data_IF_765156925618
#
_entry.id   IF_765156925618
#
_cell.length_a   1.000
_cell.length_b   1.000
_cell.length_c   1.000
_cell.angle_alpha   90.00
_cell.angle_beta   90.00
_cell.angle_gamma   90.00
#
_symmetry.space_group_name_H-M   'P 1'
#
loop_
_entity.id
_entity.type
_entity.pdbx_description
1 polymer ?
#
# COMPACT_ATOMS: atom_id res chain seq x y z
N UNK A 1 39.60 -22.17 -20.17
CA UNK A 1 39.41 -22.48 -18.89
C UNK A 1 39.09 -21.10 -18.11
N UNK A 2 39.84 -20.35 -17.92
CA UNK A 2 40.23 -18.73 -17.61
C UNK A 2 39.06 -18.15 -17.63
N UNK A 3 38.08 -17.92 -18.41
CA UNK A 3 36.81 -17.14 -19.10
C UNK A 3 35.63 -18.23 -18.63
N UNK A 4 35.49 -19.05 -17.85
CA UNK A 4 34.16 -19.69 -17.04
C UNK A 4 34.92 -19.49 -16.39
N UNK A 5 35.80 -19.59 -14.83
CA UNK A 5 36.30 -19.06 -14.32
C UNK A 5 36.08 -17.62 -14.04
N UNK A 6 36.51 -16.86 -14.49
CA UNK A 6 36.23 -15.32 -14.80
C UNK A 6 34.62 -15.14 -14.46
N UNK A 7 33.66 -15.76 -15.19
CA UNK A 7 32.30 -15.18 -15.50
C UNK A 7 31.80 -16.20 -14.19
N UNK A 8 32.39 -17.32 -13.71
CA UNK A 8 31.77 -17.59 -12.13
C UNK A 8 32.45 -17.04 -11.56
N UNK A 9 33.37 -16.32 -10.99
CA UNK A 9 33.58 -15.30 -10.46
C UNK A 9 33.21 -13.74 -10.10
N UNK A 10 32.93 -13.11 -11.47
CA UNK A 10 31.88 -12.24 -11.34
C UNK A 10 30.83 -12.48 -11.20
N UNK A 11 30.11 -13.59 -11.80
CA UNK A 11 28.71 -13.92 -10.99
C UNK A 11 28.75 -13.84 -9.69
N UNK A 12 29.79 -14.72 -8.60
CA UNK A 12 30.00 -14.64 -7.26
C UNK A 12 29.69 -13.51 -6.62
N UNK A 13 30.69 -12.77 -7.02
CA UNK A 13 30.77 -11.14 -6.60
C UNK A 13 29.34 -10.18 -6.80
N UNK A 14 28.60 -10.62 -7.66
CA UNK A 14 27.22 -10.06 -7.59
C UNK A 14 26.55 -10.63 -6.85
N UNK A 15 26.15 -12.00 -7.20
CA UNK A 15 25.17 -12.50 -6.30
C UNK A 15 25.71 -12.38 -4.70
N UNK A 16 27.07 -11.88 -3.94
CA UNK A 16 27.09 -11.80 -3.01
C UNK A 16 26.94 -10.43 -2.45
N UNK A 17 26.99 -9.56 -3.57
CA UNK A 17 26.66 -8.14 -2.86
C UNK A 17 24.93 -8.18 -3.34
N UNK A 18 23.81 -8.91 -3.72
CA UNK A 18 23.05 -9.20 -3.79
C UNK A 18 22.01 -10.08 -2.78
N UNK A 19 23.33 -10.99 -2.14
CA UNK A 19 23.07 -11.52 -0.77
C UNK A 19 22.74 -10.32 0.20
N UNK A 20 23.91 -9.73 0.63
CA UNK A 20 23.95 -8.93 1.38
C UNK A 20 22.96 -7.91 1.70
N UNK A 21 22.49 -7.39 0.09
CA UNK A 21 21.75 -6.29 0.23
C UNK A 21 20.07 -6.96 0.74
N UNK A 22 19.63 -7.79 0.12
CA UNK A 22 18.45 -9.26 0.79
C UNK A 22 18.46 -9.41 2.19
N UNK A 23 19.69 -10.00 2.96
CA UNK A 23 19.97 -10.63 3.79
C UNK A 23 19.09 -9.69 5.48
N UNK A 24 19.02 -8.32 5.28
CA UNK A 24 18.47 -7.76 5.79
C UNK A 24 16.36 -7.50 5.60
N UNK A 25 16.71 -7.32 4.28
CA UNK A 25 14.98 -7.46 3.89
C UNK A 25 14.14 -8.31 3.18
N UNK A 26 15.16 -9.77 3.86
CA UNK A 26 14.50 -11.36 3.37
C UNK A 26 12.69 -11.75 4.15
N UNK A 27 12.76 -10.95 5.29
CA UNK A 27 11.82 -11.26 6.18
C UNK A 27 10.26 -9.96 5.30
N UNK A 28 10.78 -9.32 4.53
CA UNK A 28 9.88 -8.24 4.21
C UNK A 28 9.82 -9.02 2.64
N UNK A 29 10.98 -9.16 2.38
CA UNK A 29 10.17 -9.96 0.82
C UNK A 29 9.76 -10.97 1.01
N UNK A 30 9.61 -11.96 2.13
CA UNK A 30 8.61 -13.15 2.26
C UNK A 30 7.24 -12.88 2.81
N UNK A 31 6.83 -11.89 3.43
CA UNK A 31 5.96 -11.66 4.01
C UNK A 31 4.89 -10.64 2.54
N UNK A 32 6.11 -9.63 1.41
CA UNK A 32 5.60 -9.08 0.13
C UNK A 32 5.01 -10.62 -1.05
N UNK A 33 5.48 -11.46 -0.68
CA UNK A 33 5.13 -12.48 -1.84
C UNK A 33 4.00 -13.31 -0.77
N UNK A 34 3.59 -13.47 0.09
CA UNK A 34 2.59 -13.91 0.67
C UNK A 34 1.73 -13.08 1.11
N UNK A 35 1.48 -11.80 0.96
CA UNK A 35 0.34 -10.98 0.45
C UNK A 35 0.37 -11.41 -1.10
N UNK A 36 0.95 -11.04 -2.41
CA UNK A 36 0.47 -11.14 -3.11
C UNK A 36 0.02 -12.49 -3.80
N UNK A 37 0.48 -13.98 -3.04
CA UNK A 37 -0.58 -15.01 -3.22
C UNK A 37 -1.49 -15.27 -2.60
N UNK A 38 -1.69 -14.56 -0.86
CA UNK A 38 -2.87 -13.91 -0.52
C UNK A 38 -3.97 -13.68 -1.65
N UNK A 39 -3.67 -12.44 -1.82
CA UNK A 39 -4.42 -11.29 -3.17
C UNK A 39 -5.02 -12.21 -4.33
N UNK A 40 -4.24 -12.60 -4.40
CA UNK A 40 -4.28 -13.55 -5.95
C UNK A 40 -5.57 -14.35 -5.65
N UNK A 41 -4.78 -15.70 -4.73
CA UNK A 41 -6.28 -16.46 -4.15
C UNK A 41 -7.56 -15.58 -3.96
N UNK A 42 -7.69 -14.85 -2.92
CA UNK A 42 -9.08 -13.81 -2.77
C UNK A 42 -9.45 -13.16 -3.58
N UNK A 43 -8.95 -12.62 -4.45
CA UNK A 43 -9.39 -11.78 -6.22
C UNK A 43 -9.97 -13.00 -6.75
N UNK A 44 -9.35 -14.43 -7.06
CA UNK A 44 -9.89 -15.36 -8.13
C UNK A 44 -11.19 -15.45 -7.31
N UNK A 45 -11.07 -16.19 -5.83
CA UNK A 45 -12.59 -16.42 -4.92
C UNK A 45 -13.68 -15.44 -5.10
N UNK A 46 -12.85 -14.45 -5.08
CA UNK A 46 -14.20 -13.15 -5.30
C UNK A 46 -14.58 -12.96 -6.51
N UNK A 47 -13.34 -13.06 -7.90
CA UNK A 47 -14.05 -13.09 -9.06
C UNK A 47 -14.99 -14.28 -9.72
N UNK A 48 -14.61 -15.59 -9.03
CA UNK A 48 -15.78 -16.87 -9.48
C UNK A 48 -16.96 -16.69 -8.42
N UNK A 49 -17.40 -16.23 -7.30
CA UNK A 49 -18.67 -15.81 -6.42
C UNK A 49 -19.05 -14.50 -7.42
N UNK A 50 -18.70 -13.70 -7.89
CA UNK A 50 -19.04 -12.67 -8.85
C UNK A 50 -19.70 -13.51 -10.39
N UNK A 51 -19.22 -14.84 -10.72
CA UNK A 51 -19.54 -15.56 -11.66
C UNK A 51 -18.77 -14.75 -13.28
N UNK A 52 -17.94 -14.13 -12.53
CA UNK A 52 -17.02 -13.30 -13.70
C UNK A 52 -15.94 -13.91 -14.47
N UNK A 53 -15.69 -13.65 -15.94
CA UNK A 53 -15.23 -14.63 -16.98
C UNK A 53 -13.41 -13.75 -16.01
N UNK A 54 -12.56 -15.20 -15.52
CA UNK A 54 -11.34 -15.10 -14.62
C UNK A 54 -10.77 -15.32 -16.32
N UNK A 55 -10.18 -13.66 -16.63
CA UNK A 55 -9.12 -13.40 -17.42
C UNK A 55 -7.84 -13.21 -16.73
N UNK A 56 -7.02 -14.87 -16.82
CA UNK A 56 -5.78 -15.05 -16.57
C UNK A 56 -4.68 -13.73 -16.63
N UNK A 57 -4.76 -13.23 -17.67
CA UNK A 57 -3.71 -11.89 -18.19
C UNK A 57 -4.09 -10.93 -17.11
N UNK A 58 -5.15 -10.31 -16.85
CA UNK A 58 -5.37 -9.53 -15.79
C UNK A 58 -5.06 -9.56 -14.77
N UNK A 59 -5.11 -10.94 -13.91
CA UNK A 59 -4.47 -11.74 -13.20
C UNK A 59 -3.21 -11.12 -12.77
N UNK A 60 -2.57 -11.91 -13.68
CA UNK A 60 -0.86 -12.01 -13.56
C UNK A 60 -0.44 -10.14 -13.86
N UNK A 61 -1.20 -9.27 -14.89
CA UNK A 61 -1.01 -7.85 -14.77
C UNK A 61 -0.70 -7.28 -12.99
N UNK A 62 -1.92 -7.86 -12.59
CA UNK A 62 -2.31 -7.09 -11.42
C UNK A 62 -1.49 -7.65 -9.89
N UNK A 63 -0.85 -9.10 -10.18
CA UNK A 63 0.28 -9.53 -9.35
C UNK A 63 1.56 -8.83 -9.79
N UNK A 64 1.72 -8.57 -11.08
CA UNK A 64 3.10 -7.98 -11.44
C UNK A 64 3.20 -6.46 -10.92
N UNK A 65 2.15 -5.72 -11.42
CA UNK A 65 2.24 -4.47 -10.69
C UNK A 65 2.31 -4.70 -9.20
N UNK A 66 1.50 -5.33 -8.05
CA UNK A 66 2.08 -5.73 -7.22
C UNK A 66 3.36 -5.87 -6.47
N UNK A 67 4.10 -6.48 -7.19
CA UNK A 67 5.03 -7.23 -7.39
C UNK A 67 6.43 -5.68 -7.33
N UNK A 68 5.77 -4.99 -8.45
CA UNK A 68 6.69 -4.24 -8.94
C UNK A 68 6.55 -3.23 -7.71
N UNK A 69 5.53 -2.46 -7.09
CA UNK A 69 4.79 -1.75 -6.18
C UNK A 69 5.64 -2.18 -5.00
N UNK A 70 5.72 -3.42 -4.59
CA UNK A 70 6.40 -3.78 -3.19
C UNK A 70 8.14 -3.37 -3.28
N UNK A 71 8.11 -3.87 -4.58
CA UNK A 71 9.96 -3.56 -4.83
C UNK A 71 10.15 -1.99 -4.91
N UNK A 72 9.76 -1.26 -5.71
CA UNK A 72 9.76 0.34 -5.51
C UNK A 72 9.66 0.86 -3.77
N UNK A 73 8.27 0.53 -2.99
CA UNK A 73 8.24 0.57 -1.66
C UNK A 73 9.41 0.22 -0.85
N UNK A 74 9.86 -0.97 -1.11
CA UNK A 74 11.16 -1.52 -0.23
C UNK A 74 12.64 -0.84 -0.76
N UNK A 75 12.74 0.31 -1.80
CA UNK A 75 13.55 0.55 -2.41
C UNK A 75 13.19 2.24 -1.40
N UNK A 76 12.40 2.74 -1.38
CA UNK A 76 11.83 3.85 -0.96
C UNK A 76 12.15 3.86 0.56
N UNK A 77 11.85 2.86 1.34
CA UNK A 77 11.90 2.49 2.69
C UNK A 77 13.43 2.77 3.29
N UNK A 78 14.29 1.88 2.31
CA UNK A 78 15.70 1.42 2.63
C UNK A 78 16.48 2.33 2.11
N UNK A 79 15.83 4.05 1.57
CA UNK A 79 16.37 5.45 1.14
C UNK A 79 15.88 6.10 1.83
N UNK A 80 14.95 6.11 2.75
CA UNK A 80 14.47 6.86 4.17
C UNK A 80 15.49 6.18 4.89
N UNK A 81 15.48 5.36 5.58
CA UNK A 81 16.59 4.46 6.44
C UNK A 81 17.93 4.89 6.67
N UNK A 82 18.57 5.25 5.07
CA UNK A 82 20.21 5.32 5.10
C UNK A 82 19.96 7.21 4.95
N UNK A 83 18.70 7.63 4.65
CA UNK A 83 18.74 8.94 4.35
C UNK A 83 18.38 9.68 6.51
N UNK A 84 17.45 8.95 6.87
CA UNK A 84 16.81 9.76 8.15
C UNK A 84 16.93 8.62 9.29
N UNK A 85 16.88 7.09 9.15
CA UNK A 85 16.66 6.43 10.21
C UNK A 85 18.37 6.21 10.51
N UNK A 86 19.52 6.05 9.91
CA UNK A 86 20.94 6.40 10.83
C UNK A 86 20.85 7.46 10.86
N UNK A 87 20.85 8.79 10.81
CA UNK A 87 21.51 10.32 11.31
C UNK A 87 20.88 10.48 12.01
N UNK A 88 19.14 10.44 12.65
CA UNK A 88 18.67 10.27 13.66
C UNK A 88 18.77 9.11 14.32
N UNK A 89 19.10 8.27 14.01
CA UNK A 89 19.36 7.12 15.17
C UNK A 89 18.11 6.39 15.65
N UNK A 90 17.24 6.03 14.42
CA UNK A 90 15.73 5.36 14.43
C UNK A 90 15.64 4.32 13.42
N UNK A 91 16.54 3.36 13.55
CA UNK A 91 16.71 2.06 12.80
C UNK A 91 15.51 1.43 12.53
N UNK A 92 14.32 1.46 13.08
CA UNK A 92 12.89 1.17 13.04
C UNK A 92 12.28 1.87 11.67
N UNK A 93 12.57 2.53 11.31
CA UNK A 93 12.19 3.62 10.47
C UNK A 93 11.86 3.36 9.18
N UNK A 94 12.80 2.22 8.41
CA UNK A 94 12.55 1.19 7.50
C UNK A 94 10.89 0.59 7.39
N UNK A 95 11.15 -0.40 8.70
CA UNK A 95 10.20 -0.83 9.59
C UNK A 95 8.64 -0.20 9.15
N UNK A 96 8.83 0.53 9.96
CA UNK A 96 7.45 1.31 9.81
C UNK A 96 6.80 1.99 8.96
N UNK A 97 7.68 2.22 8.11
CA UNK A 97 7.20 2.78 6.18
C UNK A 97 6.26 1.44 5.53
N UNK A 98 7.29 0.11 5.31
CA UNK A 98 7.23 -0.50 4.91
C UNK A 98 5.85 -1.39 5.81
N UNK A 99 5.73 -1.37 7.53
CA UNK A 99 4.64 -1.89 7.98
C UNK A 99 2.89 -0.93 7.42
N UNK A 100 3.13 0.22 7.25
CA UNK A 100 2.27 1.40 6.68
C UNK A 100 2.08 0.41 5.14
N UNK A 101 2.55 0.50 4.15
CA UNK A 101 2.17 -0.24 2.96
C UNK A 101 1.65 -1.41 3.18
N UNK A 102 2.05 -2.41 3.88
CA UNK A 102 1.66 -3.57 3.86
C UNK A 102 0.47 -3.55 4.87
N UNK A 103 0.05 -2.18 5.51
CA UNK A 103 -1.49 -2.64 6.03
C UNK A 103 -2.14 -1.81 5.18
N UNK A 104 -2.26 -1.62 4.00
CA UNK A 104 -2.84 -0.71 3.24
C UNK A 104 -3.37 -2.10 2.33
N UNK A 105 -1.87 -3.17 2.21
CA UNK A 105 -2.02 -3.93 0.81
C UNK A 105 -2.83 -5.12 1.72
N UNK A 106 -2.64 -5.56 3.07
CA UNK A 106 -3.66 -6.50 3.79
C UNK A 106 -5.03 -6.28 3.79
N UNK A 107 -5.49 -4.59 3.77
CA UNK A 107 -7.11 -4.12 3.55
C UNK A 107 -7.71 -4.28 2.49
N UNK A 108 -6.64 -3.95 1.23
CA UNK A 108 -6.89 -4.90 -0.03
C UNK A 108 -7.27 -5.75 -0.33
N UNK A 109 -6.74 -6.59 0.56
CA UNK A 109 -6.28 -8.57 0.53
C UNK A 109 -8.43 -8.66 1.21
N UNK A 110 -8.29 -8.02 2.65
CA UNK A 110 -10.01 -7.91 3.44
C UNK A 110 -10.71 -7.97 2.49
N UNK A 111 -10.60 -6.58 2.35
CA UNK A 111 -11.91 -6.35 0.88
C UNK A 111 -12.39 -7.26 0.09
N UNK A 112 -10.91 -7.93 -0.55
CA UNK A 112 -11.40 -9.05 -1.77
C UNK A 112 -12.14 -10.14 -1.13
N UNK A 113 -11.43 -10.87 0.20
CA UNK A 113 -11.77 -11.59 0.97
C UNK A 113 -13.51 -11.58 1.64
N UNK A 114 -13.66 -10.47 2.24
CA UNK A 114 -15.32 -10.41 2.53
C UNK A 114 -16.53 -10.09 1.32
N UNK A 115 -16.02 -9.65 0.29
CA UNK A 115 -16.64 -9.48 -0.87
C UNK A 115 -16.87 -11.02 -1.59
N UNK A 116 -15.96 -12.10 -1.65
CA UNK A 116 -16.09 -13.64 -1.47
C UNK A 116 -16.75 -13.79 -0.61
N UNK A 117 -17.39 -13.41 0.43
CA UNK A 117 -18.12 -14.35 1.54
C UNK A 117 -19.32 -13.38 1.90
N UNK A 118 -19.63 -12.66 0.77
CA UNK A 118 -21.12 -11.68 0.64
C UNK A 118 -21.27 -11.02 1.75
N UNK A 119 -20.35 -10.36 2.67
CA UNK A 119 -20.78 -9.63 3.34
C UNK A 119 -20.34 -7.89 3.08
N UNK A 120 -20.79 -7.42 2.97
CA UNK A 120 -20.90 -5.60 2.42
C UNK A 120 -20.03 -4.63 3.26
N UNK A 121 -19.43 -5.20 3.85
CA UNK A 121 -18.50 -4.68 4.74
C UNK A 121 -17.36 -4.02 3.74
N UNK A 122 -17.00 -3.15 3.37
CA UNK A 122 -16.04 -2.16 2.30
C UNK A 122 -15.42 -1.52 3.79
N UNK A 123 -14.37 -1.72 4.21
CA UNK A 123 -13.34 -0.90 5.27
C UNK A 123 -12.22 -0.39 4.79
N UNK A 124 -13.05 1.01 3.84
CA UNK A 124 -12.49 1.95 4.33
C UNK A 124 -11.13 2.60 5.08
N UNK A 125 -10.30 2.12 5.20
CA UNK A 125 -9.05 2.81 6.65
C UNK A 125 -9.05 4.37 5.70
N UNK A 126 -9.22 4.67 4.85
CA UNK A 126 -9.16 6.43 4.85
C UNK A 126 -10.37 6.68 5.74
N UNK A 127 -10.98 6.01 5.71
CA UNK A 127 -12.94 6.90 5.93
C UNK A 127 -12.12 6.39 7.96
N UNK A 128 -12.11 5.48 8.27
CA UNK A 128 -11.35 4.97 10.08
C UNK A 128 -10.67 6.26 10.53
N UNK A 129 -9.30 6.91 9.28
CA UNK A 129 -8.59 7.96 9.64
C UNK A 129 -9.27 9.27 9.17
N UNK A 130 -10.32 9.65 8.42
CA UNK A 130 -10.60 10.97 8.27
C UNK A 130 -11.53 10.96 9.75
N UNK A 131 -12.22 10.06 10.26
CA UNK A 131 -12.92 9.89 11.40
C UNK A 131 -12.20 10.44 12.91
N UNK A 132 -10.91 10.48 12.42
CA UNK A 132 -9.69 11.09 13.59
C UNK A 132 -9.32 12.47 13.59
N UNK A 133 -9.38 12.95 12.10
CA UNK A 133 -8.93 13.98 11.98
C UNK A 133 -9.87 15.46 12.20
N UNK A 134 -11.56 15.06 12.06
CA UNK A 134 -12.40 15.66 12.23
C UNK A 134 -13.00 16.04 13.89
N UNK A 135 -12.15 15.43 14.66
CA UNK A 135 -12.31 15.36 16.35
C UNK A 135 -10.94 16.63 16.24
N UNK A 136 -10.10 17.00 15.73
CA UNK A 136 -9.16 17.85 16.00
C UNK A 136 -9.45 19.32 15.15
N UNK A 137 -10.06 19.28 13.97
CA UNK A 137 -10.97 20.64 13.97
C UNK A 137 -11.54 21.08 14.96
N UNK A 138 -11.44 22.30 15.42
CA UNK A 138 -11.99 23.40 16.47
C UNK A 138 -13.11 23.96 15.55
N UNK A 139 -14.50 23.70 16.13
CA UNK A 139 -15.70 24.07 15.46
C UNK A 139 -15.89 25.54 15.10
N UNK A 140 -15.27 26.36 14.14
CA UNK A 140 -15.73 27.50 13.97
C UNK A 140 -17.21 28.07 13.09
N UNK A 141 -18.45 27.38 14.20
CA UNK A 141 -19.16 28.20 13.92
C UNK A 141 -19.08 29.65 15.02
N UNK A 142 -18.99 30.82 13.88
CA UNK A 142 -20.00 31.67 14.20
C UNK A 142 -19.29 32.89 12.77
N UNK A 143 -20.55 33.01 12.01
CA UNK A 143 -20.69 34.48 11.66
C UNK A 143 -21.81 34.27 10.69
N UNK A 144 -22.70 35.22 10.84
CA UNK A 144 -24.09 35.54 10.12
C UNK A 144 -24.10 35.44 8.83
N UNK A 145 -25.15 34.80 8.30
CA UNK A 145 -25.09 34.98 6.56
C UNK A 145 -26.14 36.72 6.50
N UNK A 146 -25.72 37.52 5.57
CA UNK A 146 -26.19 38.78 5.12
C UNK A 146 -27.54 38.43 4.15
N UNK A 147 -28.24 37.92 4.49
CA UNK A 147 -29.80 38.52 3.78
C UNK A 147 -30.17 39.45 3.55
N UNK A 148 -30.50 40.35 2.15
CA UNK A 148 -30.87 41.09 1.75
C UNK A 148 -30.98 40.13 0.23
N UNK A 149 -31.62 40.31 -0.44
CA UNK A 149 -33.02 41.96 -0.44
C UNK A 149 -34.37 40.88 -0.51
N UNK A 150 -35.36 42.11 -0.20
CA UNK A 150 -36.46 42.58 -1.32
C UNK A 150 -37.23 42.87 -0.63
N UNK A 151 -38.19 44.34 -1.18
CA UNK A 151 -39.27 45.13 -0.71
C UNK A 151 -41.07 44.39 -0.29
N UNK A 152 -41.76 44.94 -0.08
CA UNK A 152 -43.01 45.14 -0.89
C UNK A 152 -43.47 47.02 0.07
N UNK A 153 -44.04 47.73 -0.96
CA UNK A 153 -45.39 47.81 -1.12
C UNK A 153 -46.20 49.01 -0.21
N UNK A 154 -46.59 50.25 -0.99
CA UNK A 154 -47.47 51.21 -0.75
C UNK A 154 -48.12 51.91 0.27
N UNK A 155 -48.26 53.01 0.19
CA UNK A 155 -48.71 54.32 1.43
C UNK A 155 -47.87 55.22 1.44
N UNK A 156 -47.77 56.66 1.78
CA UNK A 156 -48.99 57.36 1.62
C UNK A 156 -48.47 58.82 0.71
#
# INVERSE_FOLDING_TARGET
>A
MNERNVINGTLASYLAWVADFVSPIRWFLLAALALVVADLKFGIDAARHRGEVIRKSRAVRRSINKIIDYLCWILVATSFGEAFGTPFGIPVLPAIVLLVVYGCEINSCFNNYFEAHGSRVRINIFKWFKGKSDIIAPDDTDKPRDDDPTQPGTTA
#
